data_IF_156559504852
#
_entry.id   IF_156559504852
#
_cell.length_a   1.000
_cell.length_b   1.000
_cell.length_c   1.000
_cell.angle_alpha   90.00
_cell.angle_beta   90.00
_cell.angle_gamma   90.00
#
_symmetry.space_group_name_H-M   'P 1'
#
loop_
_entity.id
_entity.type
_entity.pdbx_description
1 polymer ?
#
# COMPACT_ATOMS: atom_id res chain seq x y z
N UNK A 1 4.21 3.44 -28.77
CA UNK A 1 4.47 2.79 -27.49
C UNK A 1 3.76 2.42 -26.18
N UNK A 2 3.00 0.99 -26.93
CA UNK A 2 1.67 0.44 -26.14
C UNK A 2 2.08 -0.59 -25.33
N UNK A 3 3.28 -0.93 -25.64
CA UNK A 3 3.30 -2.97 -25.30
C UNK A 3 3.94 -3.93 -24.21
N UNK A 4 4.47 -2.76 -23.47
CA UNK A 4 5.13 -2.65 -21.62
C UNK A 4 3.83 -3.01 -20.75
N UNK A 5 2.76 -2.33 -20.80
CA UNK A 5 2.27 -2.15 -19.55
C UNK A 5 1.31 -3.64 -19.87
N UNK A 6 1.05 -4.55 -20.24
CA UNK A 6 0.13 -5.27 -20.49
C UNK A 6 0.87 -6.58 -19.91
N UNK A 7 2.45 -6.69 -20.38
CA UNK A 7 2.78 -7.77 -19.82
C UNK A 7 3.78 -8.23 -18.57
N UNK A 8 3.48 -6.55 -17.64
CA UNK A 8 3.65 -7.10 -16.07
C UNK A 8 2.08 -7.08 -15.38
N UNK A 9 1.18 -6.93 -15.55
CA UNK A 9 -0.18 -7.05 -15.25
C UNK A 9 -0.61 -8.43 -14.58
N UNK A 10 -0.08 -9.33 -15.83
CA UNK A 10 0.04 -10.84 -16.40
C UNK A 10 0.83 -11.53 -15.12
N UNK A 11 2.06 -11.31 -15.03
CA UNK A 11 3.16 -11.50 -13.89
C UNK A 11 3.11 -11.44 -12.96
N UNK A 12 2.11 -10.29 -12.23
CA UNK A 12 1.55 -10.02 -11.04
C UNK A 12 0.61 -11.28 -10.11
N UNK A 13 -0.33 -11.60 -11.36
CA UNK A 13 -1.22 -12.46 -11.15
C UNK A 13 -0.43 -14.18 -11.08
N UNK A 14 -0.07 -14.30 -11.99
CA UNK A 14 1.25 -15.68 -11.85
C UNK A 14 1.90 -15.98 -11.02
N UNK A 15 2.08 -15.33 -10.18
CA UNK A 15 3.27 -15.11 -9.01
C UNK A 15 3.03 -15.90 -7.53
N UNK A 16 2.09 -16.64 -8.02
CA UNK A 16 1.85 -17.97 -7.04
C UNK A 16 2.72 -18.95 -6.97
N UNK A 17 4.06 -18.55 -7.05
CA UNK A 17 5.38 -19.48 -7.06
C UNK A 17 6.58 -18.94 -6.66
N UNK A 18 6.37 -17.48 -6.02
CA UNK A 18 7.86 -17.25 -5.12
C UNK A 18 7.31 -17.36 -3.53
N UNK A 19 7.43 -18.39 -2.92
CA UNK A 19 7.67 -19.01 -1.59
C UNK A 19 9.02 -17.66 -0.99
N UNK A 20 8.20 -16.81 -0.23
CA UNK A 20 9.24 -16.15 0.41
C UNK A 20 9.68 -16.89 1.53
N UNK A 21 10.56 -17.21 1.31
CA UNK A 21 11.50 -18.33 1.85
C UNK A 21 12.96 -17.67 2.78
N UNK A 22 12.67 -17.49 3.83
CA UNK A 22 14.07 -16.48 4.72
C UNK A 22 15.28 -16.85 3.97
N UNK A 23 16.15 -16.28 3.48
CA UNK A 23 17.60 -16.26 3.07
C UNK A 23 18.44 -15.65 4.29
N UNK A 24 18.69 -16.57 5.25
CA UNK A 24 19.64 -15.78 6.28
C UNK A 24 21.00 -16.92 5.85
N UNK A 25 21.88 -16.52 6.01
CA UNK A 25 23.14 -17.26 5.61
C UNK A 25 23.25 -18.43 6.79
N UNK A 26 23.41 -19.64 6.32
CA UNK A 26 24.89 -20.73 6.47
C UNK A 26 26.15 -20.16 7.02
N UNK A 27 26.23 -20.86 8.38
CA UNK A 27 26.59 -22.38 9.03
C UNK A 27 27.76 -21.52 9.95
N UNK A 28 27.53 -21.95 11.68
CA UNK A 28 28.85 -22.84 12.01
C UNK A 28 28.30 -23.82 13.09
N UNK A 29 28.51 -25.39 12.56
CA UNK A 29 28.26 -26.46 13.05
C UNK A 29 28.47 -26.48 14.55
N UNK A 30 27.83 -26.99 15.26
CA UNK A 30 27.12 -27.26 17.00
C UNK A 30 26.46 -28.57 17.00
N UNK A 31 26.96 -29.48 17.28
CA UNK A 31 26.21 -30.67 16.92
C UNK A 31 25.45 -31.06 18.40
N UNK A 32 24.17 -31.92 18.49
CA UNK A 32 23.99 -32.73 19.40
C UNK A 32 22.73 -32.21 20.13
N UNK A 33 21.56 -33.17 20.81
CA UNK A 33 20.53 -33.31 21.43
C UNK A 33 18.70 -33.03 20.31
N UNK A 34 18.76 -34.69 20.15
CA UNK A 34 17.26 -34.54 20.05
C UNK A 34 16.19 -34.19 21.01
N UNK A 35 15.48 -33.76 20.54
CA UNK A 35 14.00 -33.42 21.37
C UNK A 35 13.02 -32.94 20.60
N UNK A 36 12.45 -34.09 20.24
CA UNK A 36 10.61 -33.93 19.63
C UNK A 36 9.98 -33.30 20.69
N UNK A 37 9.86 -31.72 20.06
CA UNK A 37 9.00 -31.75 20.91
C UNK A 37 7.65 -30.84 19.82
N UNK A 38 6.78 -31.99 19.36
CA UNK A 38 5.62 -31.89 18.72
C UNK A 38 5.08 -30.39 19.11
N UNK A 39 5.28 -29.40 18.95
CA UNK A 39 4.95 -28.13 19.28
C UNK A 39 3.49 -27.70 18.61
N UNK A 40 2.27 -28.37 18.94
CA UNK A 40 0.83 -27.83 18.62
C UNK A 40 1.35 -26.58 17.90
N UNK A 41 0.71 -26.48 16.48
CA UNK A 41 0.41 -25.22 15.82
C UNK A 41 -0.77 -25.05 16.74
N UNK A 42 -0.60 -24.42 17.40
CA UNK A 42 -2.12 -23.38 17.74
C UNK A 42 -2.71 -22.58 16.23
N UNK A 43 -3.61 -23.35 15.80
CA UNK A 43 -4.35 -22.60 14.97
C UNK A 43 -4.04 -21.36 15.08
N UNK A 44 -3.91 -20.66 14.61
CA UNK A 44 -4.32 -18.86 14.90
C UNK A 44 -5.67 -18.83 14.35
N UNK A 45 -5.94 -18.49 15.56
CA UNK A 45 -7.49 -18.05 16.35
C UNK A 45 -7.47 -16.82 15.86
N UNK A 46 -8.20 -16.48 14.95
CA UNK A 46 -8.55 -15.16 14.35
C UNK A 46 -9.35 -14.73 14.99
N UNK A 47 -9.42 -13.03 14.17
CA UNK A 47 -9.97 -11.96 15.13
C UNK A 47 -11.51 -12.92 15.58
N UNK A 48 -11.79 -13.12 17.37
CA UNK A 48 -12.86 -13.02 18.08
C UNK A 48 -13.73 -12.52 17.36
N UNK A 49 -13.78 -11.36 17.11
CA UNK A 49 -15.17 -10.33 16.56
C UNK A 49 -15.07 -10.87 15.50
N UNK A 50 -14.50 -11.58 14.41
CA UNK A 50 -15.04 -11.93 13.15
C UNK A 50 -15.72 -13.19 13.63
N UNK A 51 -15.11 -13.81 14.15
CA UNK A 51 -15.94 -15.16 14.52
C UNK A 51 -17.19 -15.13 14.80
N UNK A 52 -17.48 -13.90 15.93
CA UNK A 52 -18.34 -13.91 16.54
C UNK A 52 -19.75 -13.01 15.45
N UNK A 53 -19.06 -12.06 14.52
CA UNK A 53 -20.01 -10.82 13.97
C UNK A 53 -20.09 -11.04 12.68
N UNK A 54 -18.73 -11.79 12.17
CA UNK A 54 -18.36 -11.68 10.19
C UNK A 54 -17.78 -10.50 10.41
N UNK A 55 -17.98 -9.24 10.99
CA UNK A 55 -17.49 -7.99 11.00
C UNK A 55 -16.08 -7.99 10.45
N UNK A 56 -15.16 -7.80 9.43
CA UNK A 56 -14.21 -7.74 9.41
C UNK A 56 -13.25 -5.76 9.54
N UNK A 57 -11.91 -6.00 10.27
CA UNK A 57 -11.29 -4.65 10.50
C UNK A 57 -11.07 -3.87 9.23
N UNK A 58 -11.08 -2.65 8.84
CA UNK A 58 -10.79 -2.11 8.16
C UNK A 58 -8.75 -2.46 7.59
N UNK A 59 -8.71 -3.02 6.61
CA UNK A 59 -7.38 -3.12 5.92
C UNK A 59 -6.51 -1.98 6.00
N UNK A 60 -7.35 -0.64 5.31
CA UNK A 60 -7.08 0.51 5.32
C UNK A 60 -6.02 1.23 5.88
N UNK A 61 -6.09 1.58 6.90
CA UNK A 61 -5.05 2.15 8.13
C UNK A 61 -4.08 1.95 7.74
N UNK A 62 -3.62 0.29 8.02
CA UNK A 62 -2.40 -0.13 7.57
C UNK A 62 -1.54 0.04 6.52
N UNK A 63 -2.14 -0.08 5.47
CA UNK A 63 -1.75 0.12 4.04
C UNK A 63 -1.66 1.85 3.99
N UNK A 64 -2.47 2.74 4.66
CA UNK A 64 -2.13 4.26 4.41
C UNK A 64 -1.01 4.27 4.78
N UNK A 65 -0.86 3.86 6.26
CA UNK A 65 0.71 3.99 7.43
C UNK A 65 1.65 3.82 5.78
N UNK A 66 1.60 2.12 5.60
CA UNK A 66 2.74 1.84 5.07
C UNK A 66 3.15 2.82 4.11
N UNK A 67 2.03 3.46 3.17
CA UNK A 67 2.07 4.50 1.83
C UNK A 67 2.99 5.74 2.52
N UNK A 68 2.14 6.24 3.34
CA UNK A 68 2.80 7.09 4.08
C UNK A 68 4.48 6.99 5.05
N UNK A 69 4.51 5.75 4.94
CA UNK A 69 6.21 5.89 5.32
C UNK A 69 6.82 5.38 4.23
N UNK A 70 6.68 4.94 2.93
CA UNK A 70 7.29 5.15 1.87
C UNK A 70 7.41 6.13 1.35
N UNK A 71 6.30 6.94 1.45
CA UNK A 71 6.26 8.48 1.22
C UNK A 71 7.34 9.48 1.48
N UNK A 72 7.11 9.40 2.89
CA UNK A 72 8.51 9.78 3.76
C UNK A 72 9.87 9.52 3.52
N UNK A 73 10.35 8.44 3.36
CA UNK A 73 11.13 7.89 3.23
C UNK A 73 11.92 8.18 1.71
N UNK A 74 10.67 8.22 0.51
CA UNK A 74 11.15 9.01 -0.89
C UNK A 74 11.98 10.68 -0.71
N UNK A 75 10.64 11.46 0.24
CA UNK A 75 11.31 12.50 -0.04
C UNK A 75 12.25 12.85 1.30
N UNK A 76 12.94 11.89 2.12
CA UNK A 76 14.18 12.34 2.80
C UNK A 76 15.75 11.53 2.33
N UNK A 77 14.86 11.05 0.68
CA UNK A 77 16.03 10.27 0.14
C UNK A 77 16.60 9.29 0.57
N UNK A 78 16.30 8.16 1.39
CA UNK A 78 16.37 7.51 1.91
C UNK A 78 17.56 6.57 1.14
N UNK A 79 18.67 6.40 1.78
CA UNK A 79 19.70 5.29 1.13
C UNK A 79 19.25 4.20 0.60
N UNK A 80 19.57 3.18 -0.54
CA UNK A 80 19.14 2.51 -0.94
C UNK A 80 17.65 2.39 -1.63
N UNK A 81 17.40 3.06 -0.94
CA UNK A 81 15.63 2.50 -1.27
C UNK A 81 15.63 3.36 -3.00
N UNK A 82 14.64 2.87 -3.46
CA UNK A 82 14.16 3.32 -4.84
C UNK A 82 12.76 3.22 -5.16
N UNK A 83 12.71 4.35 -5.66
CA UNK A 83 10.44 4.61 -5.28
C UNK A 83 10.09 4.82 -7.00
N UNK A 84 11.11 5.20 -8.00
CA UNK A 84 11.04 5.24 -9.06
C UNK A 84 11.85 4.57 -10.45
N UNK A 85 11.20 4.26 -11.27
CA UNK A 85 12.13 2.75 -12.11
C UNK A 85 13.27 3.86 -13.56
N UNK A 86 14.03 3.84 -13.65
CA UNK A 86 14.60 4.37 -14.24
C UNK A 86 15.36 3.50 -15.29
N UNK A 87 16.42 4.13 -16.23
CA UNK A 87 17.38 3.53 -17.13
C UNK A 87 18.58 3.09 -16.13
N UNK A 88 19.17 3.03 -14.97
CA UNK A 88 19.53 2.14 -14.15
C UNK A 88 19.27 1.56 -13.18
N UNK A 89 17.83 1.69 -12.55
CA UNK A 89 16.75 1.52 -11.91
C UNK A 89 16.01 0.07 -12.14
N UNK A 90 15.96 -0.51 -11.62
CA UNK A 90 14.85 -1.78 -12.43
C UNK A 90 13.98 -1.76 -11.68
N UNK A 91 12.44 -1.96 -12.54
CA UNK A 91 11.13 -1.73 -11.79
C UNK A 91 11.21 -3.18 -10.46
N UNK A 92 11.94 -3.90 -10.54
CA UNK A 92 11.76 -4.78 -9.62
C UNK A 92 12.49 -4.28 -7.97
N UNK A 93 13.62 -3.32 -8.58
CA UNK A 93 13.78 -2.89 -7.26
C UNK A 93 13.07 -2.21 -6.38
N UNK A 94 12.21 -1.33 -7.23
CA UNK A 94 11.17 -0.72 -7.08
C UNK A 94 10.27 -1.45 -6.17
N UNK A 95 9.69 -2.53 -6.41
CA UNK A 95 8.95 -3.44 -5.92
C UNK A 95 9.22 -3.91 -4.93
N UNK A 96 10.31 -4.34 -5.09
CA UNK A 96 11.73 -4.71 -3.72
C UNK A 96 11.07 -3.44 -2.47
N UNK A 97 11.85 -2.74 -2.67
CA UNK A 97 11.78 -1.56 -1.47
C UNK A 97 10.28 -1.33 -1.33
N UNK A 98 9.47 -1.23 -1.90
CA UNK A 98 7.54 -1.03 -1.69
C UNK A 98 7.08 -2.41 -0.86
N UNK A 99 7.57 -3.75 -1.51
CA UNK A 99 7.94 -4.69 -0.08
C UNK A 99 8.63 -5.06 1.08
N UNK A 100 9.11 -4.33 0.91
CA UNK A 100 9.48 -3.80 2.50
C UNK A 100 8.87 -3.09 3.41
N UNK A 101 8.33 -1.88 2.89
CA UNK A 101 7.71 -1.46 3.50
C UNK A 101 6.34 -1.87 4.01
N UNK A 102 5.49 -2.38 3.20
CA UNK A 102 4.34 -3.61 3.33
C UNK A 102 4.75 -4.85 4.19
N UNK A 103 5.93 -5.18 4.42
CA UNK A 103 6.30 -6.34 5.28
C UNK A 103 6.12 -5.60 6.98
N UNK A 104 7.51 -4.27 7.02
CA UNK A 104 6.98 -3.88 8.33
C UNK A 104 5.76 -3.13 8.63
N UNK A 105 5.07 -2.81 8.26
CA UNK A 105 3.73 -2.33 8.43
C UNK A 105 2.86 -3.89 9.12
N UNK A 106 2.98 -4.96 8.13
CA UNK A 106 2.54 -5.69 8.81
C UNK A 106 2.79 -6.65 9.99
N UNK A 107 3.97 -6.78 9.99
CA UNK A 107 4.95 -6.83 11.09
C UNK A 107 4.70 -5.81 12.52
N UNK A 108 4.58 -4.98 11.99
CA UNK A 108 4.11 -3.84 13.26
C UNK A 108 2.45 -4.06 13.80
N UNK A 109 1.60 -4.22 12.85
CA UNK A 109 0.50 -4.54 13.27
C UNK A 109 0.40 -6.11 13.86
N UNK A 110 0.53 -7.10 13.30
CA UNK A 110 0.45 -8.64 13.76
C UNK A 110 1.11 -8.68 15.14
N UNK A 111 2.33 -7.34 15.64
CA UNK A 111 2.99 -7.21 16.97
C UNK A 111 1.96 -6.49 17.49
N UNK A 112 1.53 -5.74 17.24
CA UNK A 112 0.31 -4.50 17.92
C UNK A 112 -0.62 -5.62 18.28
N UNK A 113 -0.93 -6.35 17.35
CA UNK A 113 -2.24 -7.94 17.64
C UNK A 113 -2.39 -8.99 18.52
N UNK A 114 -0.60 -9.06 19.21
CA UNK A 114 -0.68 -9.75 20.44
C UNK A 114 -1.57 -9.73 21.37
N UNK A 115 -1.83 -8.18 21.53
CA UNK A 115 -2.60 -7.54 22.71
C UNK A 115 -4.25 -7.76 22.84
N UNK A 116 -4.70 -7.67 21.32
CA UNK A 116 -6.25 -7.49 20.81
C UNK A 116 -6.35 -8.53 20.68
N UNK A 117 -5.61 -9.85 19.73
CA UNK A 117 -6.20 -11.31 19.56
C UNK A 117 -6.71 -10.92 17.86
N UNK A 118 -6.73 -9.68 17.70
CA UNK A 118 -6.82 -9.17 15.95
C UNK A 118 -5.92 -9.99 14.71
N UNK A 119 -4.97 -10.77 14.81
CA UNK A 119 -4.26 -11.03 13.62
C UNK A 119 -4.66 -11.01 12.29
N UNK A 120 -4.08 -10.84 11.44
CA UNK A 120 -4.52 -10.64 10.19
C UNK A 120 -3.99 -12.32 9.76
N UNK A 121 -4.97 -12.54 8.94
CA UNK A 121 -4.68 -13.62 7.86
C UNK A 121 -4.36 -13.71 6.74
N UNK A 122 -3.57 -14.85 6.33
CA UNK A 122 -2.42 -14.37 5.35
C UNK A 122 -3.16 -13.76 4.26
N UNK A 123 -4.10 -13.92 3.97
CA UNK A 123 -4.40 -13.08 2.74
C UNK A 123 -5.08 -11.56 2.76
N UNK A 124 -4.86 -11.52 4.43
CA UNK A 124 -4.92 -9.99 4.05
C UNK A 124 -3.90 -9.39 4.21
N UNK A 125 -2.83 -9.77 4.98
CA UNK A 125 -1.14 -9.69 4.10
C UNK A 125 -1.02 -9.22 3.19
N UNK A 126 -1.20 -10.12 1.94
CA UNK A 126 -0.92 -10.19 0.70
C UNK A 126 -1.75 -9.20 0.14
N UNK A 127 -2.80 -8.74 0.57
CA UNK A 127 -4.07 -7.61 -0.13
C UNK A 127 -3.15 -6.55 0.71
N UNK A 128 -2.60 -5.99 1.71
CA UNK A 128 -1.84 -4.66 2.57
C UNK A 128 -0.81 -4.67 1.42
N UNK A 129 0.27 -5.48 1.38
CA UNK A 129 1.26 -5.95 0.94
C UNK A 129 0.79 -5.35 -0.73
N UNK A 130 0.14 -6.50 -1.50
CA UNK A 130 -0.26 -6.07 -2.76
C UNK A 130 -0.43 -4.17 -3.37
N UNK A 131 -1.55 -3.60 -2.34
CA UNK A 131 -2.03 -2.59 -2.03
C UNK A 131 -0.72 -1.29 -2.20
N UNK A 132 0.00 -1.47 -1.44
CA UNK A 132 1.49 -1.11 -1.22
C UNK A 132 2.28 -1.09 -2.24
N UNK A 133 2.64 -2.38 -2.84
CA UNK A 133 3.64 -2.10 -3.99
C UNK A 133 3.23 -1.49 -5.15
N UNK A 134 1.56 -1.95 -5.03
CA UNK A 134 0.44 -1.34 -6.22
C UNK A 134 0.32 0.37 -6.65
N UNK A 135 0.97 0.74 -5.40
CA UNK A 135 0.54 2.25 -5.14
C UNK A 135 2.21 3.14 -5.52
N UNK A 136 2.66 2.02 -4.50
CA UNK A 136 4.42 2.65 -4.33
C UNK A 136 4.62 2.91 -6.18
N UNK A 137 4.65 1.57 -6.52
CA UNK A 137 4.76 1.46 -8.40
C UNK A 137 4.72 2.40 -9.26
N UNK A 138 3.37 3.15 -8.54
CA UNK A 138 2.48 4.35 -9.66
C UNK A 138 2.44 5.63 -9.01
N UNK A 139 3.54 5.85 -7.99
CA UNK A 139 3.67 7.48 -7.22
C UNK A 139 3.50 8.41 -8.63
N UNK A 140 4.19 8.14 -9.59
CA UNK A 140 4.43 9.31 -10.62
C UNK A 140 2.93 9.78 -11.43
N UNK A 141 2.26 8.46 -11.86
CA UNK A 141 0.86 8.11 -12.32
C UNK A 141 -0.28 8.96 -11.74
N UNK A 142 0.13 8.23 -10.34
CA UNK A 142 -1.21 8.53 -9.34
C UNK A 142 -1.21 10.09 -8.89
N UNK A 143 0.01 10.08 -8.42
CA UNK A 143 -0.04 11.70 -7.93
C UNK A 143 0.12 13.11 -9.17
N UNK A 144 0.40 12.60 -10.42
CA UNK A 144 0.05 13.85 -11.45
C UNK A 144 -1.61 13.51 -11.90
N UNK A 145 -2.63 12.35 -11.43
CA UNK A 145 -3.54 11.78 -11.73
C UNK A 145 -4.34 12.90 -10.34
N UNK A 146 -4.10 12.54 -9.30
CA UNK A 146 -4.36 13.26 -8.15
C UNK A 146 -4.52 15.20 -8.47
N UNK A 147 -2.98 15.26 -8.58
CA UNK A 147 -3.14 16.58 -8.91
C UNK A 147 -4.48 17.32 -9.74
N UNK A 148 -4.64 16.37 -11.26
CA UNK A 148 -5.17 16.77 -11.85
C UNK A 148 -6.75 17.00 -11.14
N UNK A 149 -7.24 16.00 -10.67
CA UNK A 149 -8.36 15.60 -10.48
C UNK A 149 -8.46 16.78 -9.61
N UNK A 150 -7.85 17.39 -8.38
CA UNK A 150 -8.19 17.98 -7.82
C UNK A 150 -8.35 19.48 -8.14
N UNK A 151 -6.86 20.04 -8.97
CA UNK A 151 -7.34 20.95 -9.69
C UNK A 151 -8.37 21.62 -10.48
N UNK A 152 -8.96 20.59 -11.08
CA UNK A 152 -10.29 20.95 -11.25
C UNK A 152 -11.24 21.36 -10.92
N UNK A 153 -11.14 21.06 -9.91
CA UNK A 153 -12.35 21.43 -8.63
C UNK A 153 -12.40 22.68 -7.99
N UNK A 154 -13.19 24.06 -8.79
CA UNK A 154 -12.93 25.26 -8.49
C UNK A 154 -13.59 25.73 -6.82
N UNK A 155 -14.15 24.90 -6.14
CA UNK A 155 -14.60 25.03 -4.05
C UNK A 155 -12.68 24.91 -3.53
N UNK A 156 -12.03 23.93 -4.07
CA UNK A 156 -10.41 23.51 -3.39
C UNK A 156 -9.79 24.85 -3.75
N UNK A 157 -9.58 25.47 -5.30
CA UNK A 157 -9.52 26.65 -5.23
C UNK A 157 -9.51 27.81 -4.54
N UNK A 158 -11.17 27.44 -4.44
CA UNK A 158 -11.97 29.02 -3.35
C UNK A 158 -11.76 29.05 -2.34
N UNK A 159 -11.76 27.69 -1.64
CA UNK A 159 -11.31 28.11 -0.20
C UNK A 159 -9.93 27.55 0.33
N UNK A 160 -8.77 27.28 -0.81
CA UNK A 160 -7.65 26.83 -0.35
C UNK A 160 -7.48 25.72 0.50
N UNK A 161 -8.66 24.82 0.58
CA UNK A 161 -8.44 23.11 0.92
C UNK A 161 -7.37 22.11 0.25
N UNK A 162 -6.51 22.39 -0.59
CA UNK A 162 -5.45 21.79 -1.10
C UNK A 162 -5.22 20.48 -0.24
N UNK A 163 -4.43 20.77 0.77
CA UNK A 163 -3.81 20.33 2.10
C UNK A 163 -4.42 19.07 2.61
N UNK A 164 -6.28 19.29 2.54
CA UNK A 164 -6.65 18.08 2.39
C UNK A 164 -6.77 16.78 1.59
N UNK A 165 -6.32 16.94 0.75
CA UNK A 165 -6.25 16.20 -0.61
C UNK A 165 -4.81 15.21 -0.29
N UNK A 166 -4.37 16.40 0.64
CA UNK A 166 -2.60 16.15 0.29
C UNK A 166 -1.81 16.63 -0.73
N UNK A 167 -2.61 17.64 -1.43
CA UNK A 167 -1.91 18.77 -2.75
C UNK A 167 -1.33 19.76 -2.24
N UNK A 168 -0.33 20.44 -3.13
CA UNK A 168 -0.37 21.95 -2.74
C UNK A 168 -1.52 22.80 -4.37
N UNK A 169 -1.21 23.84 -3.98
CA UNK A 169 -1.88 24.77 -5.14
C UNK A 169 -0.85 24.73 -6.62
N UNK A 170 0.09 24.44 -6.37
CA UNK A 170 1.29 24.85 -7.25
C UNK A 170 2.52 23.63 -7.00
N UNK A 171 2.36 22.00 -7.65
CA UNK A 171 3.29 21.15 -7.48
C UNK A 171 4.53 21.44 -8.73
N UNK A 172 4.65 22.58 -9.53
CA UNK A 172 5.36 22.76 -10.12
C UNK A 172 6.93 22.66 -10.25
N UNK A 173 7.54 23.44 -8.62
CA UNK A 173 8.55 22.87 -8.35
C UNK A 173 8.99 22.08 -7.32
N UNK A 174 9.98 21.86 -8.17
CA UNK A 174 10.62 20.05 -7.80
C UNK A 174 11.29 20.41 -6.36
N UNK A 175 10.52 19.22 -5.34
CA UNK A 175 10.44 18.97 -4.63
C UNK A 175 10.00 19.74 -3.34
N UNK A 176 8.52 20.56 -3.68
CA UNK A 176 8.01 21.08 -2.92
C UNK A 176 6.52 20.53 -1.74
N UNK A 177 6.49 18.78 -2.89
CA UNK A 177 5.69 18.13 -2.28
C UNK A 177 6.41 17.06 -1.48
N UNK A 178 7.76 17.28 -1.72
CA UNK A 178 8.26 16.16 -0.83
C UNK A 178 8.82 16.72 0.93
N UNK A 179 9.57 18.23 0.31
CA UNK A 179 9.60 19.01 1.37
C UNK A 179 8.30 19.25 2.21
N UNK A 180 6.67 19.67 1.73
CA UNK A 180 5.88 19.42 2.71
C UNK A 180 5.47 18.30 3.19
N UNK A 181 5.84 17.37 2.89
CA UNK A 181 5.88 15.33 3.24
C UNK A 181 6.89 15.31 4.60
N UNK A 182 7.86 16.15 4.71
CA UNK A 182 8.78 16.28 5.72
C UNK A 182 7.88 16.94 6.81
N UNK A 183 7.26 18.00 6.58
CA UNK A 183 7.22 19.23 7.49
C UNK A 183 6.05 19.03 8.15
N UNK A 184 4.95 18.16 7.62
CA UNK A 184 3.31 18.04 8.01
C UNK A 184 2.83 17.01 7.24
N UNK A 185 2.74 15.93 9.02
CA UNK A 185 2.50 14.49 9.08
C UNK A 185 1.55 14.41 8.41
N UNK A 186 0.33 15.34 8.76
CA UNK A 186 -1.35 15.08 8.51
C UNK A 186 -1.41 15.16 6.65
N UNK A 187 -0.17 16.25 6.05
CA UNK A 187 -0.36 16.23 4.69
C UNK A 187 -0.06 14.93 3.99
N UNK A 188 0.74 14.37 4.54
CA UNK A 188 1.66 13.53 3.84
C UNK A 188 0.76 11.57 4.13
N UNK A 189 -0.23 11.96 5.54
CA UNK A 189 -1.54 10.60 5.55
C UNK A 189 -2.38 11.20 4.41
N UNK A 190 -2.95 12.11 4.38
CA UNK A 190 -3.86 12.63 3.32
C UNK A 190 -3.70 12.73 1.88
N UNK A 191 -2.41 12.83 1.32
CA UNK A 191 -2.12 11.90 0.01
C UNK A 191 -1.72 10.76 0.02
N UNK A 192 -1.63 9.75 1.80
CA UNK A 192 -1.04 8.50 0.97
C UNK A 192 -2.65 7.99 1.14
N UNK A 193 -3.74 8.63 1.61
CA UNK A 193 -4.93 8.02 1.34
C UNK A 193 -6.24 8.06 0.02
N UNK A 194 -5.51 9.48 -0.61
CA UNK A 194 -6.09 9.89 -1.96
C UNK A 194 -5.18 8.97 -3.02
N UNK A 195 -4.06 8.79 -2.73
CA UNK A 195 -3.71 7.59 -3.50
C UNK A 195 -3.78 6.23 -3.70
N UNK A 196 -4.28 6.18 -2.25
CA UNK A 196 -4.47 4.08 -2.55
C UNK A 196 -6.12 4.26 -2.96
N UNK A 197 -6.90 5.64 -2.61
CA UNK A 197 -8.16 5.81 -3.09
C UNK A 197 -8.20 5.47 -4.77
N UNK A 198 -7.29 5.92 -5.39
CA UNK A 198 -7.04 6.65 -7.12
C UNK A 198 -6.54 5.37 -7.12
N UNK A 199 -5.65 4.26 -6.62
CA UNK A 199 -5.29 3.25 -6.92
C UNK A 199 -6.52 1.62 -6.35
N UNK A 200 -7.45 1.86 -5.58
CA UNK A 200 -8.31 0.65 -5.64
C UNK A 200 -9.29 1.45 -6.89
N UNK A 201 -9.86 2.27 -7.20
CA UNK A 201 -10.66 2.85 -8.39
C UNK A 201 -10.01 2.45 -9.42
N UNK A 202 -8.95 3.09 -9.52
CA UNK A 202 -8.70 2.76 -10.97
C UNK A 202 -7.95 1.52 -11.55
N UNK A 203 -7.59 0.78 -10.84
CA UNK A 203 -6.74 -0.34 -11.14
C UNK A 203 -6.90 -1.27 -10.53
N UNK A 204 -7.16 -1.63 -9.18
CA UNK A 204 -7.54 -2.72 -8.10
C UNK A 204 -9.04 -3.05 -8.20
N UNK A 205 -10.23 -2.64 -8.29
CA UNK A 205 -11.72 -2.98 -8.47
C UNK A 205 -11.80 -3.17 -9.94
N UNK A 206 -11.44 -2.69 -11.34
CA UNK A 206 -11.52 -2.92 -12.35
C UNK A 206 -10.69 -4.39 -13.26
N UNK A 207 -9.47 -4.28 -11.93
CA UNK A 207 -8.54 -5.33 -12.27
C UNK A 207 -9.11 -6.61 -11.99
N UNK A 208 -9.57 -6.98 -10.29
CA UNK A 208 -10.89 -7.47 -9.76
C UNK A 208 -12.14 -8.07 -10.99
N UNK A 209 -12.73 -7.39 -11.16
CA UNK A 209 -14.13 -7.28 -11.71
C UNK A 209 -13.50 -7.81 -13.42
N UNK A 210 -12.60 -7.55 -14.19
CA UNK A 210 -12.10 -8.50 -15.42
C UNK A 210 -11.50 -9.88 -14.97
N UNK A 211 -10.93 -10.37 -13.82
CA UNK A 211 -10.69 -11.24 -13.53
C UNK A 211 -11.72 -12.44 -12.63
N UNK A 212 -12.45 -11.75 -11.85
CA UNK A 212 -13.59 -12.76 -11.66
C UNK A 212 -13.71 -12.66 -10.14
N UNK A 213 -12.21 -12.23 -9.87
CA UNK A 213 -11.81 -12.37 -8.37
C UNK A 213 -12.20 -11.49 -7.43
N UNK A 214 -12.43 -11.66 -5.87
CA UNK A 214 -12.16 -10.82 -5.21
C UNK A 214 -10.98 -10.48 -3.85
N UNK A 215 -10.97 -9.65 -3.47
CA UNK A 215 -10.03 -9.62 -2.65
C UNK A 215 -10.67 -9.23 -0.91
N UNK A 216 -10.19 -9.42 -0.13
CA UNK A 216 -10.77 -8.92 0.93
C UNK A 216 -10.73 -7.24 1.52
N UNK A 217 -12.09 -6.73 1.99
CA UNK A 217 -12.81 -5.19 2.09
C UNK A 217 -13.04 -5.28 0.90
N UNK A 218 -12.95 -5.97 -0.66
CA UNK A 218 -13.91 -5.59 -1.64
C UNK A 218 -13.24 -4.35 -2.90
N UNK A 219 -12.27 -4.07 -1.95
CA UNK A 219 -11.90 -3.01 -2.84
C UNK A 219 -12.32 -1.60 -2.98
N UNK A 220 -13.22 -1.55 -1.84
CA UNK A 220 -14.15 -0.60 -1.06
C UNK A 220 -13.23 0.48 -0.48
N UNK A 221 -13.84 1.81 -0.85
CA UNK A 221 -12.94 3.18 -0.28
C UNK A 221 -13.88 3.60 0.38
N UNK A 222 -13.93 3.06 2.05
CA UNK A 222 -14.28 3.45 3.20
C UNK A 222 -13.49 4.48 4.47
N UNK A 223 -12.53 4.96 3.87
CA UNK A 223 -11.81 6.01 4.99
C UNK A 223 -11.57 6.83 4.56
N UNK A 224 -12.27 7.41 3.23
CA UNK A 224 -12.39 8.84 2.84
C UNK A 224 -13.59 9.21 3.07
N UNK A 225 -14.04 10.77 3.21
CA UNK A 225 -14.98 11.44 3.36
C UNK A 225 -15.86 11.61 2.46
N UNK A 226 -17.18 11.88 1.96
CA UNK A 226 -18.01 12.40 0.95
C UNK A 226 -17.90 12.90 -0.14
N UNK A 227 -16.86 14.15 0.68
CA UNK A 227 -16.58 15.66 0.00
C UNK A 227 -15.00 15.14 -1.23
N UNK A 228 -14.30 14.24 -0.20
CA UNK A 228 -13.05 13.88 -1.31
C UNK A 228 -13.44 12.64 -1.86
N UNK A 229 -14.48 11.50 -1.64
CA UNK A 229 -15.18 10.24 -2.47
C UNK A 229 -15.38 11.25 -3.83
N UNK A 230 -16.11 12.69 -3.73
CA UNK A 230 -16.49 12.99 -5.21
C UNK A 230 -15.82 13.21 -6.10
N UNK A 231 -14.81 14.03 -5.98
CA UNK A 231 -13.51 14.91 -6.29
C UNK A 231 -13.00 13.48 -6.81
N UNK A 232 -12.28 12.33 -6.33
CA UNK A 232 -11.87 11.36 -6.31
C UNK A 232 -12.28 10.57 -7.28
N UNK A 233 -13.48 9.71 -6.59
CA UNK A 233 -14.01 8.80 -7.42
C UNK A 233 -14.91 9.17 -8.23
N UNK A 234 -14.47 9.31 -9.87
CA UNK A 234 -15.60 9.63 -10.89
C UNK A 234 -16.90 9.17 -10.84
N UNK A 235 -18.06 9.21 -11.00
CA UNK A 235 -19.19 8.27 -11.26
C UNK A 235 -18.84 7.41 -12.39
N UNK A 236 -18.31 7.56 -13.29
CA UNK A 236 -18.08 7.01 -14.96
C UNK A 236 -17.60 5.58 -14.90
N UNK A 237 -18.31 4.76 -14.48
CA UNK A 237 -18.51 3.81 -15.04
C UNK A 237 -19.79 3.53 -15.84
#
# INVERSE_FOLDING_TARGET
>A
MTSFQSLFLLSWLIGSVFGFQSLLPHSKKISCGQSTSTTKLSEIQGDPLRDATGIRPSLHPTTINAISNALKARAMKKEGAHFQASDTVEPLEVAVTAGLFASEAVALRQKSSEGDGMTLAPEEEQTIAGRVVGVVMRFDTLESLLHEKVSNVGWIAKYDEWATFGTLKDESEEGAVDNRIKDDPLFCVSRAECLLALFLDTVEAPTMAKVGQTVPDQSKIDFLDADRIEVLVSSDN
#
